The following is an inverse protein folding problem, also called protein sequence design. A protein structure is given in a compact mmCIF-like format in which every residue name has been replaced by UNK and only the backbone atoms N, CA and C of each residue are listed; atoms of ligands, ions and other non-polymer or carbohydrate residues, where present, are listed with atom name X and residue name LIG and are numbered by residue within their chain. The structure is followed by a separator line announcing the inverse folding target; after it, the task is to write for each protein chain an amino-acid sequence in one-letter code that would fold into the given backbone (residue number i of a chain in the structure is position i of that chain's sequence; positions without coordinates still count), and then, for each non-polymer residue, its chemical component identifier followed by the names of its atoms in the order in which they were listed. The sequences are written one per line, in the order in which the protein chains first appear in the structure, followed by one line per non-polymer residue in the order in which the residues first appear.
data_IF_721580335415
#
_entry.id   IF_721580335415
#
_cell.length_a   1.000
_cell.length_b   1.000
_cell.length_c   1.000
_cell.angle_alpha   90.00
_cell.angle_beta   90.00
_cell.angle_gamma   90.00
#
_symmetry.space_group_name_H-M   'P 1'
#
loop_
_entity.id
_entity.type
_entity.pdbx_description
1 polymer ?
#
# COMPACT_ATOMS: atom_id res chain seq x y z
N UNK A 1 30.99 -12.32 -50.62
CA UNK A 1 29.94 -13.28 -49.61
C UNK A 1 30.21 -12.45 -48.60
N UNK A 2 29.13 -11.11 -48.77
CA UNK A 2 28.87 -10.29 -47.89
C UNK A 2 28.15 -10.58 -46.24
N UNK A 3 28.68 -10.23 -45.24
CA UNK A 3 28.60 -10.93 -44.07
C UNK A 3 27.18 -9.80 -43.59
N UNK A 4 26.14 -9.82 -43.93
CA UNK A 4 24.96 -9.17 -42.96
C UNK A 4 25.24 -9.30 -41.30
N UNK A 5 25.52 -8.06 -41.01
CA UNK A 5 25.63 -7.65 -39.65
C UNK A 5 24.20 -7.23 -39.49
N UNK A 6 23.80 -8.82 -38.22
CA UNK A 6 22.68 -8.50 -38.13
C UNK A 6 22.78 -7.56 -37.07
N UNK A 7 22.26 -5.90 -37.12
CA UNK A 7 22.21 -5.23 -36.22
C UNK A 7 20.95 -5.57 -35.05
N UNK A 8 22.07 -6.17 -33.69
CA UNK A 8 21.31 -6.90 -32.71
C UNK A 8 21.01 -5.37 -31.93
N UNK A 9 19.66 -4.76 -32.24
CA UNK A 9 19.46 -4.03 -31.57
C UNK A 9 19.36 -4.06 -29.96
N UNK A 10 20.72 -3.51 -29.13
CA UNK A 10 21.07 -4.09 -27.76
C UNK A 10 19.98 -2.81 -26.66
N UNK A 11 18.18 -3.52 -27.24
CA UNK A 11 17.25 -3.44 -26.23
C UNK A 11 17.84 -3.11 -24.46
N UNK A 12 18.32 -1.82 -23.85
CA UNK A 12 18.38 -2.22 -22.97
C UNK A 12 17.38 -2.18 -21.74
N UNK A 13 17.71 -3.37 -21.22
CA UNK A 13 16.47 -4.14 -20.16
C UNK A 13 16.21 -2.81 -19.01
N UNK A 14 15.07 -2.70 -19.02
CA UNK A 14 14.64 -1.72 -17.75
C UNK A 14 14.19 -2.42 -16.71
N UNK A 15 14.90 -3.15 -15.65
CA UNK A 15 13.88 -3.78 -14.66
C UNK A 15 12.71 -3.62 -13.79
N UNK A 16 12.61 -2.24 -14.29
CA UNK A 16 11.25 -1.15 -14.08
C UNK A 16 10.24 -1.22 -14.96
N UNK A 17 10.30 -1.49 -16.43
CA UNK A 17 9.37 -1.53 -17.24
C UNK A 17 9.20 -3.03 -17.05
N UNK A 18 7.37 -3.07 -17.18
CA UNK A 18 6.90 -4.81 -17.37
C UNK A 18 6.65 -5.02 -19.01
N UNK A 19 6.98 -6.18 -19.20
CA UNK A 19 6.86 -6.39 -20.75
C UNK A 19 5.31 -6.44 -21.07
N UNK A 20 4.95 -6.65 -22.78
CA UNK A 20 3.56 -6.69 -23.01
C UNK A 20 3.08 -7.96 -22.36
N UNK A 21 3.94 -8.98 -21.99
CA UNK A 21 2.96 -10.24 -21.24
C UNK A 21 2.56 -10.02 -20.02
N UNK A 22 3.69 -9.14 -19.31
CA UNK A 22 3.27 -8.84 -18.04
C UNK A 22 1.85 -8.69 -17.68
N UNK A 23 2.05 -7.30 -18.90
CA UNK A 23 0.74 -6.01 -18.75
C UNK A 23 -0.64 -7.06 -19.27
N UNK A 24 -0.20 -7.39 -20.43
CA UNK A 24 -1.95 -8.33 -20.64
C UNK A 24 -2.30 -9.64 -19.74
N UNK A 25 -0.95 -10.37 -18.70
CA UNK A 25 -1.85 -11.34 -17.60
C UNK A 25 -1.71 -10.61 -16.62
N UNK A 26 -1.59 -9.07 -15.99
CA UNK A 26 -2.32 -8.50 -14.99
C UNK A 26 -3.45 -7.78 -15.23
N UNK A 27 -3.43 -7.54 -16.64
CA UNK A 27 -4.83 -6.67 -16.85
C UNK A 27 -5.42 -6.82 -18.48
N UNK A 28 -5.12 -8.19 -19.51
CA UNK A 28 -6.09 -8.79 -19.99
C UNK A 28 -5.91 -8.08 -21.40
N UNK A 29 -5.33 -7.26 -21.45
CA UNK A 29 -4.93 -6.56 -22.71
C UNK A 29 -3.59 -5.90 -22.78
N UNK A 30 -2.60 -6.12 -23.95
CA UNK A 30 -1.07 -5.81 -23.67
C UNK A 30 -0.98 -4.50 -23.90
N UNK A 31 -1.82 -3.65 -24.67
CA UNK A 31 -1.76 -2.02 -24.47
C UNK A 31 -2.63 -1.30 -23.40
N UNK A 32 -3.02 -2.14 -22.36
CA UNK A 32 -3.24 -1.45 -21.34
C UNK A 32 -2.34 -0.28 -21.08
N UNK A 33 -2.65 0.81 -20.80
CA UNK A 33 -2.05 2.22 -20.35
C UNK A 33 -2.71 2.42 -18.82
N UNK A 34 -4.07 2.41 -18.88
CA UNK A 34 -4.87 2.77 -17.48
C UNK A 34 -5.54 1.09 -16.72
N UNK A 35 -4.99 1.07 -15.77
CA UNK A 35 -5.78 -0.27 -15.18
C UNK A 35 -6.89 0.66 -14.06
N UNK A 36 -7.88 0.70 -13.96
CA UNK A 36 -9.02 0.70 -13.29
C UNK A 36 -9.89 -0.28 -12.34
N UNK A 37 -10.04 -0.25 -11.00
CA UNK A 37 -10.62 -1.25 -10.41
C UNK A 37 -12.30 -0.68 -9.98
N UNK A 38 -12.93 -1.30 -9.60
CA UNK A 38 -14.25 -1.44 -8.93
C UNK A 38 -14.34 -1.19 -7.48
N UNK A 39 -13.10 -1.37 -7.26
CA UNK A 39 -13.09 -1.50 -5.47
C UNK A 39 -12.51 -0.15 -4.82
N UNK A 40 -13.87 0.65 -4.00
CA UNK A 40 -13.36 1.99 -3.69
C UNK A 40 -13.12 1.51 -2.16
N UNK A 41 -11.60 1.48 -2.28
CA UNK A 41 -10.49 1.36 -1.05
C UNK A 41 -10.31 2.74 -0.65
N UNK A 42 -10.05 2.67 1.11
CA UNK A 42 -9.57 3.56 1.68
C UNK A 42 -8.54 2.69 2.60
N UNK A 43 -7.21 3.68 2.89
CA UNK A 43 -6.88 3.14 4.32
C UNK A 43 -7.11 3.43 5.41
N UNK A 44 -7.11 2.52 6.51
CA UNK A 44 -7.39 2.52 7.96
C UNK A 44 -6.60 3.78 8.27
N UNK A 45 -5.42 3.76 7.91
CA UNK A 45 -4.96 4.77 8.81
C UNK A 45 -5.32 6.29 8.35
N UNK A 46 -5.44 6.43 6.89
CA UNK A 46 -5.59 7.99 6.56
C UNK A 46 -6.94 8.46 6.55
N UNK A 47 -7.85 7.46 7.24
CA UNK A 47 -9.45 7.52 7.98
C UNK A 47 -9.38 8.31 8.88
N UNK A 48 -8.25 7.79 10.04
CA UNK A 48 -8.22 8.24 11.34
C UNK A 48 -7.24 9.78 11.43
N UNK A 49 -8.10 10.72 12.27
CA UNK A 49 -7.14 12.16 12.59
C UNK A 49 -5.98 11.48 13.44
N UNK A 50 -4.52 12.26 12.97
CA UNK A 50 -3.28 12.03 13.47
C UNK A 50 -3.15 12.89 14.85
N UNK A 51 -3.38 12.78 15.77
CA UNK A 51 -2.68 13.18 17.17
C UNK A 51 -1.49 13.08 17.41
N UNK A 52 -0.42 12.43 16.68
CA UNK A 52 0.97 12.09 17.44
C UNK A 52 1.74 12.60 16.55
N UNK A 53 1.31 13.15 15.74
CA UNK A 53 2.67 13.75 14.56
C UNK A 53 3.44 12.85 13.99
N UNK A 54 2.98 11.81 13.71
CA UNK A 54 3.48 9.85 13.20
C UNK A 54 3.36 9.80 12.06
N UNK A 55 2.68 10.71 11.11
CA UNK A 55 1.88 10.48 9.94
C UNK A 55 2.36 11.65 9.00
N UNK A 56 2.24 11.38 7.62
CA UNK A 56 2.22 12.24 6.36
C UNK A 56 1.30 12.89 6.54
N UNK A 57 1.44 13.70 5.13
CA UNK A 57 0.05 14.78 4.99
C UNK A 57 -1.00 13.82 4.38
N UNK A 58 -1.07 12.80 4.35
CA UNK A 58 -2.22 12.11 3.57
C UNK A 58 -2.55 10.99 4.57
N UNK A 59 -1.56 11.47 6.20
CA UNK A 59 -2.60 10.30 6.92
C UNK A 59 -2.10 9.22 7.32
N UNK A 60 -1.10 8.86 6.69
CA UNK A 60 -0.67 7.36 6.71
C UNK A 60 0.65 7.34 7.64
N UNK A 61 1.40 6.07 8.32
CA UNK A 61 2.41 6.27 9.35
C UNK A 61 3.56 6.84 8.14
N UNK A 62 4.43 7.93 8.79
CA UNK A 62 5.30 7.89 8.38
C UNK A 62 6.86 7.01 8.20
N UNK A 63 6.71 5.48 8.71
CA UNK A 63 7.36 4.23 8.27
C UNK A 63 6.34 3.30 8.88
N UNK A 64 6.49 2.11 8.34
CA UNK A 64 5.90 0.81 8.57
C UNK A 64 7.46 -0.39 8.20
N UNK A 65 8.50 0.29 7.42
CA UNK A 65 9.17 -0.98 7.14
C UNK A 65 10.80 -0.24 7.62
N UNK A 66 11.36 -0.67 8.72
CA UNK A 66 12.81 0.25 9.19
C UNK A 66 13.89 -0.76 9.42
N UNK A 67 14.94 -0.73 8.46
CA UNK A 67 16.26 -1.71 8.38
C UNK A 67 17.03 -0.28 7.93
N UNK A 68 18.69 -1.08 7.70
CA UNK A 68 20.03 0.15 6.99
C UNK A 68 19.89 0.55 6.23
N UNK A 69 19.24 0.29 5.13
CA UNK A 69 19.20 0.16 4.05
C UNK A 69 17.57 0.76 3.35
N UNK A 70 16.69 0.96 4.47
CA UNK A 70 15.43 1.80 4.16
C UNK A 70 14.48 1.56 5.06
N UNK A 71 13.88 3.28 5.18
CA UNK A 71 13.05 3.57 6.09
C UNK A 71 11.77 4.09 5.63
N UNK A 72 10.78 4.03 4.93
CA UNK A 72 9.45 4.64 4.73
C UNK A 72 8.15 3.49 5.46
N UNK A 73 7.24 3.53 4.34
CA UNK A 73 5.92 3.10 4.22
C UNK A 73 5.54 2.20 3.07
N UNK A 74 5.66 1.03 3.40
CA UNK A 74 5.24 -0.12 2.39
C UNK A 74 3.64 -1.05 2.75
N UNK A 75 3.72 -0.72 3.77
CA UNK A 75 2.46 -1.61 4.36
C UNK A 75 1.29 -0.96 4.80
N UNK A 76 0.25 -1.47 4.34
CA UNK A 76 -1.37 -1.12 4.31
C UNK A 76 -2.43 -1.52 4.76
N UNK A 77 -3.65 -1.44 5.27
CA UNK A 77 -4.47 -1.94 5.79
C UNK A 77 -5.41 -1.50 4.38
N UNK A 78 -6.06 -1.68 4.13
CA UNK A 78 -7.19 -1.14 3.27
C UNK A 78 -8.40 -1.81 3.41
N UNK A 79 -9.52 -1.40 3.44
CA UNK A 79 -11.05 -1.36 3.43
C UNK A 79 -11.96 -0.60 2.84
N UNK A 80 -12.87 -1.37 2.43
CA UNK A 80 -13.98 -1.28 1.68
C UNK A 80 -15.20 -0.52 2.18
N UNK A 81 -15.81 0.24 1.20
CA UNK A 81 -17.06 1.10 1.92
C UNK A 81 -18.17 0.57 2.87
N UNK A 82 -18.25 -0.59 2.85
CA UNK A 82 -19.24 -1.90 4.34
C UNK A 82 -18.39 -1.22 5.56
N UNK A 83 -17.37 -0.87 5.11
CA UNK A 83 -16.54 -1.02 7.06
C UNK A 83 -15.90 0.64 6.91
N UNK A 84 -16.29 1.08 8.40
CA UNK A 84 -15.45 2.43 8.72
C UNK A 84 -14.59 2.19 9.94
N UNK A 85 -13.52 2.89 9.87
CA UNK A 85 -12.23 2.83 10.99
C UNK A 85 -12.50 3.63 11.86
N UNK A 86 -12.67 2.28 13.26
CA UNK A 86 -13.17 3.03 14.35
C UNK A 86 -11.65 4.17 15.01
N UNK A 87 -10.74 3.09 15.04
CA UNK A 87 -9.74 3.21 15.84
C UNK A 87 -8.27 2.56 15.22
N UNK A 88 -7.28 2.99 15.46
CA UNK A 88 -6.02 2.19 14.59
C UNK A 88 -4.82 2.59 15.58
N UNK A 89 -4.09 1.77 15.63
CA UNK A 89 -2.61 1.87 16.42
C UNK A 89 -1.65 2.59 16.28
N UNK A 90 -1.49 4.01 17.05
CA UNK A 90 -0.80 4.73 16.84
C UNK A 90 0.93 4.48 16.34
N UNK A 91 1.53 5.14 15.25
CA UNK A 91 2.42 4.65 14.57
C UNK A 91 3.78 5.02 15.65
N UNK A 92 5.18 4.50 15.71
CA UNK A 92 6.30 4.50 16.67
C UNK A 92 6.55 6.37 16.07
N UNK A 93 6.57 7.11 16.93
CA UNK A 93 7.61 8.16 17.41
C UNK A 93 9.34 8.30 16.16
N UNK A 94 9.14 8.64 15.01
CA UNK A 94 10.92 8.66 14.52
C UNK A 94 12.09 8.83 15.56
N UNK A 95 11.62 9.91 16.22
CA UNK A 95 12.60 10.26 17.07
C UNK A 95 12.75 8.40 18.04
N UNK A 96 12.17 7.66 18.67
CA UNK A 96 11.69 6.59 19.32
C UNK A 96 12.74 5.78 18.15
N UNK A 97 12.39 5.17 16.92
CA UNK A 97 12.92 4.79 16.61
C UNK A 97 14.57 4.71 15.81
N UNK A 98 14.96 5.51 15.84
CA UNK A 98 15.95 6.09 15.73
C UNK A 98 17.66 5.72 17.00
N UNK A 99 16.77 5.68 17.93
CA UNK A 99 17.19 4.65 18.62
C UNK A 99 18.29 3.79 18.46
N UNK A 100 18.15 2.41 17.45
CA UNK A 100 18.59 1.93 16.47
C UNK A 100 18.92 2.21 15.14
N UNK A 101 19.84 1.53 14.68
CA UNK A 101 20.12 1.88 13.05
C UNK A 101 18.93 1.35 12.03
N UNK A 102 18.04 0.57 12.62
CA UNK A 102 17.10 -0.17 11.89
C UNK A 102 16.88 -1.35 12.60
N UNK A 103 15.53 -2.07 12.25
CA UNK A 103 14.98 -3.26 13.01
C UNK A 103 15.23 -4.43 11.73
N UNK A 104 15.50 -5.52 12.35
CA UNK A 104 15.07 -6.63 13.78
C UNK A 104 16.02 -5.71 14.52
N UNK A 105 15.53 -5.90 16.16
CA UNK A 105 17.12 -6.07 16.84
C UNK A 105 16.54 -7.32 17.98
N UNK A 106 17.26 -7.09 19.21
CA UNK A 106 16.86 -8.67 20.17
C UNK A 106 15.56 -8.26 20.43
N UNK A 107 15.00 -7.41 20.66
CA UNK A 107 13.55 -7.38 21.62
C UNK A 107 12.68 -6.94 20.37
N UNK A 108 12.91 -6.76 19.00
CA UNK A 108 12.11 -6.40 17.49
C UNK A 108 12.69 -7.88 16.68
N UNK A 109 11.04 -8.27 16.58
CA UNK A 109 11.83 -9.70 15.74
C UNK A 109 11.74 -9.53 13.97
N UNK A 110 11.11 -8.06 13.86
CA UNK A 110 11.13 -8.16 12.17
C UNK A 110 11.32 -6.55 12.04
N UNK A 111 11.94 -6.07 10.88
CA UNK A 111 12.04 -4.87 10.23
C UNK A 111 11.15 -4.38 10.05
N UNK A 112 10.15 -4.97 10.04
CA UNK A 112 8.09 -4.15 9.50
C UNK A 112 7.49 -3.49 10.84
N UNK A 113 7.14 -2.89 11.26
CA UNK A 113 6.60 -1.79 12.49
C UNK A 113 4.51 -2.98 12.10
N UNK A 114 4.09 -3.59 12.81
CA UNK A 114 2.85 -4.27 12.42
C UNK A 114 1.87 -2.89 12.77
N UNK A 115 0.73 -2.85 11.57
CA UNK A 115 -0.07 -2.26 11.78
C UNK A 115 -1.99 -2.95 12.37
N UNK A 116 -2.34 -2.23 13.22
CA UNK A 116 -3.26 -2.63 13.19
C UNK A 116 -4.37 -1.43 13.58
N UNK A 117 -5.92 -2.28 13.50
CA UNK A 117 -6.80 -1.30 13.03
C UNK A 117 -8.47 -1.85 13.52
N UNK A 118 -9.06 -1.25 14.07
CA UNK A 118 -10.19 -1.46 15.07
C UNK A 118 -11.75 -1.21 13.96
N UNK A 119 -12.35 -2.01 13.15
CA UNK A 119 -13.15 -1.59 12.76
C UNK A 119 -14.43 -2.45 12.76
N UNK A 120 -15.84 -1.25 12.17
CA UNK A 120 -17.07 -1.59 12.46
C UNK A 120 -17.64 -1.27 11.05
N UNK A 121 -18.97 -2.29 11.47
CA UNK A 121 -19.58 -1.97 10.09
C UNK A 121 -20.57 -1.10 9.50
N UNK A 122 -20.58 -0.71 8.78
CA UNK A 122 -21.34 0.84 8.36
C UNK A 122 -22.78 0.20 8.33
N UNK A 123 -23.90 0.40 8.79
CA UNK A 123 -25.36 0.17 9.22
C UNK A 123 -26.13 0.75 7.26
N UNK A 124 -26.40 0.13 6.48
CA UNK A 124 -27.09 0.78 5.61
C UNK A 124 -28.11 1.28 6.21
N UNK A 125 -28.18 2.19 5.59
CA UNK A 125 -29.85 3.16 5.95
C UNK A 125 -31.40 2.99 5.07
N UNK A 126 -30.95 2.07 3.97
CA UNK A 126 -31.84 1.84 3.12
C UNK A 126 -32.48 0.18 3.60
N UNK A 127 -32.24 -0.41 4.46
CA UNK A 127 -33.33 -1.10 5.27
C UNK A 127 -34.61 -1.14 5.64
N UNK A 128 -34.95 0.22 5.50
CA UNK A 128 -36.20 0.53 6.49
C UNK A 128 -37.30 1.04 5.90
N UNK A 129 -37.88 0.52 4.37
CA UNK A 129 -39.15 1.01 3.80
C UNK A 129 -39.73 -0.24 2.84
N UNK A 130 -39.82 -1.18 3.65
CA UNK A 130 -40.87 -2.22 2.91
C UNK A 130 -41.24 -3.34 4.07
N UNK A 131 -41.97 -2.48 5.03
CA UNK A 131 -43.42 -3.53 5.12
C UNK A 131 -44.19 -2.75 5.08
N UNK A 132 -45.05 -2.91 4.35
CA UNK A 132 -46.30 -2.56 3.87
C UNK A 132 -47.74 -3.28 4.16
N UNK A 133 -47.99 -2.78 5.29
CA UNK A 133 -49.67 -3.04 5.83
C UNK A 133 -50.50 -3.32 4.62
#
# INVERSE_FOLDING_TARGET
MDIETVDVEKTAYDPSSWTPMEIETATGNADCTLLEQPLKLRSTYAEVEDFSGTRDSNGEPLVTSYNRCFLGTVDYIWRSEGLHTVKVLAPIPKHAMQWTPGFPTRKWGSDHIALASELAFVKNVMDHNTEVE
#
